data_IF_985031128115
#
_entry.id   IF_985031128115
#
_cell.length_a   1.000
_cell.length_b   1.000
_cell.length_c   1.000
_cell.angle_alpha   90.00
_cell.angle_beta   90.00
_cell.angle_gamma   90.00
#
_symmetry.space_group_name_H-M   'P 1'
#
loop_
_entity.id
_entity.type
_entity.pdbx_description
1 polymer ?
#
# COMPACT_ATOMS: atom_id res chain seq x y z
N UNK A 1 6.90 15.32 -5.13
CA UNK A 1 6.30 13.71 -5.62
C UNK A 1 7.26 13.21 -5.98
N UNK A 2 7.89 12.31 -5.69
CA UNK A 2 8.77 11.14 -6.76
C UNK A 2 8.09 10.36 -7.88
N UNK A 3 8.99 9.85 -8.82
CA UNK A 3 7.90 8.96 -9.74
C UNK A 3 7.88 7.38 -8.68
N UNK A 4 8.15 7.17 -7.84
CA UNK A 4 8.54 6.03 -6.82
C UNK A 4 6.53 6.27 -6.02
N UNK A 5 6.59 7.39 -5.63
CA UNK A 5 5.12 7.82 -5.13
C UNK A 5 4.09 7.76 -5.98
N UNK A 6 4.22 8.57 -6.87
CA UNK A 6 3.41 7.81 -7.98
C UNK A 6 3.17 7.12 -8.80
N UNK A 7 3.93 5.90 -8.94
CA UNK A 7 3.52 4.45 -9.14
C UNK A 7 3.08 3.53 -7.90
N UNK A 8 3.43 4.14 -6.75
CA UNK A 8 2.92 3.52 -5.30
C UNK A 8 1.36 3.97 -5.74
N UNK A 9 0.69 4.95 -6.11
CA UNK A 9 -0.30 5.92 -5.55
C UNK A 9 -1.24 5.27 -7.10
N UNK A 10 -0.54 4.85 -8.40
CA UNK A 10 -1.55 4.43 -9.31
C UNK A 10 -1.52 2.71 -8.96
N UNK A 11 -0.43 2.04 -8.54
CA UNK A 11 -0.53 0.78 -7.86
C UNK A 11 -2.13 0.62 -6.69
N UNK A 12 -1.92 1.52 -6.12
CA UNK A 12 -3.14 1.66 -4.63
C UNK A 12 -4.45 1.66 -5.74
N UNK A 13 -4.35 2.65 -6.52
CA UNK A 13 -5.89 2.86 -7.00
C UNK A 13 -6.04 1.84 -7.81
N UNK A 14 -5.25 1.40 -8.34
CA UNK A 14 -5.72 -0.02 -9.13
C UNK A 14 -6.30 -1.22 -8.24
N UNK A 15 -5.33 -1.85 -6.98
CA UNK A 15 -5.61 -2.72 -6.26
C UNK A 15 -7.62 -2.17 -5.71
N UNK A 16 -7.44 -0.88 -5.41
CA UNK A 16 -8.94 -0.20 -5.23
C UNK A 16 -10.23 -0.76 -5.95
N UNK A 17 -9.79 -0.74 -7.39
CA UNK A 17 -10.77 -1.29 -8.42
C UNK A 17 -10.86 -2.76 -8.29
N UNK A 18 -9.86 -3.19 -8.19
CA UNK A 18 -10.28 -4.77 -7.97
C UNK A 18 -10.81 -5.49 -7.02
N UNK A 19 -11.10 -4.54 -5.80
CA UNK A 19 -11.64 -4.95 -4.70
C UNK A 19 -12.55 -4.12 -4.64
N UNK A 20 -13.14 -3.12 -5.40
CA UNK A 20 -14.60 -2.88 -5.50
C UNK A 20 -15.31 -3.88 -6.58
N UNK A 21 -14.83 -4.31 -7.38
CA UNK A 21 -15.20 -5.05 -8.32
C UNK A 21 -15.07 -6.37 -7.59
N UNK A 22 -14.67 -7.00 -6.76
CA UNK A 22 -14.65 -8.45 -6.03
C UNK A 22 -15.47 -7.96 -5.45
N UNK A 23 -16.15 -6.94 -4.71
CA UNK A 23 -17.24 -6.52 -3.52
C UNK A 23 -18.33 -6.50 -4.39
N UNK A 24 -18.55 -6.30 -5.60
CA UNK A 24 -19.55 -6.04 -6.20
C UNK A 24 -19.94 -7.59 -6.73
N UNK A 25 -19.19 -8.38 -6.95
CA UNK A 25 -19.00 -10.25 -7.29
C UNK A 25 -19.67 -10.91 -6.05
N UNK A 26 -19.37 -10.47 -5.31
CA UNK A 26 -19.87 -11.07 -3.93
C UNK A 26 -21.08 -10.86 -3.29
N UNK A 27 -21.28 -9.33 -3.51
CA UNK A 27 -22.39 -8.32 -3.23
C UNK A 27 -23.81 -8.96 -4.38
N UNK A 28 -23.65 -9.47 -5.65
CA UNK A 28 -24.19 -10.53 -5.87
C UNK A 28 -24.55 -11.53 -5.80
N UNK A 29 -24.05 -12.50 -5.15
CA UNK A 29 -23.96 -13.30 -4.91
C UNK A 29 -23.35 -14.71 -5.99
N UNK A 30 -22.23 -13.85 -6.70
CA UNK A 30 -21.25 -14.44 -7.30
C UNK A 30 -20.16 -15.13 -6.87
N UNK A 31 -19.88 -15.42 -5.44
CA UNK A 31 -18.47 -15.25 -5.17
C UNK A 31 -17.91 -16.56 -5.13
N UNK A 32 -18.91 -17.68 -5.69
CA UNK A 32 -18.50 -18.99 -6.13
C UNK A 32 -17.48 -19.13 -7.58
N UNK A 33 -17.65 -18.13 -8.31
CA UNK A 33 -17.20 -17.84 -9.48
C UNK A 33 -16.25 -16.94 -9.19
N UNK A 34 -15.58 -16.14 -7.94
CA UNK A 34 -14.46 -15.49 -7.78
C UNK A 34 -13.14 -16.94 -7.32
N UNK A 35 -12.24 -16.77 -8.11
CA UNK A 35 -10.89 -16.54 -8.26
C UNK A 35 -10.29 -16.27 -6.46
N UNK A 36 -10.56 -16.37 -5.38
CA UNK A 36 -10.30 -16.38 -4.08
C UNK A 36 -8.40 -16.44 -3.75
N UNK A 37 -8.13 -17.26 -4.23
CA UNK A 37 -6.68 -17.31 -3.95
C UNK A 37 -5.70 -16.56 -5.09
N UNK A 38 -6.16 -16.23 -6.62
CA UNK A 38 -5.85 -14.81 -6.72
C UNK A 38 -6.14 -13.62 -6.46
N UNK A 39 -6.84 -13.23 -5.79
CA UNK A 39 -6.89 -11.84 -5.20
C UNK A 39 -6.28 -12.09 -3.75
N UNK A 40 -5.61 -13.41 -3.23
CA UNK A 40 -5.28 -13.20 -2.10
C UNK A 40 -3.18 -12.94 -2.27
N UNK A 41 -3.18 -13.55 -3.63
CA UNK A 41 -1.90 -13.24 -4.64
C UNK A 41 -1.64 -11.76 -4.67
N UNK A 42 -2.08 -11.51 -5.28
CA UNK A 42 -1.98 -9.36 -5.64
C UNK A 42 -2.34 -8.98 -4.50
N UNK A 43 -3.01 -9.70 -3.34
CA UNK A 43 -3.17 -8.51 -2.14
C UNK A 43 -1.39 -8.63 -1.32
N UNK A 44 -1.19 -9.87 -1.57
CA UNK A 44 0.21 -9.95 -0.84
C UNK A 44 1.65 -9.07 -1.37
N UNK A 45 1.22 -9.07 -3.18
CA UNK A 45 1.56 -8.23 -4.02
C UNK A 45 1.80 -6.89 -3.14
N UNK A 46 1.04 -6.30 -3.00
CA UNK A 46 0.77 -4.81 -2.80
C UNK A 46 1.48 -4.72 -1.60
N UNK A 47 1.09 -5.95 -0.31
CA UNK A 47 1.72 -6.01 1.09
C UNK A 47 3.52 -5.56 0.95
N UNK A 48 4.31 -6.41 0.03
CA UNK A 48 5.24 -6.39 -0.57
C UNK A 48 5.83 -5.24 -1.22
N UNK A 49 4.96 -4.26 -1.74
CA UNK A 49 5.84 -3.03 -2.54
C UNK A 49 5.43 -2.13 -0.93
N UNK A 50 4.34 -2.39 -0.49
CA UNK A 50 4.18 -1.67 0.74
C UNK A 50 5.43 -1.44 2.08
N UNK A 51 5.72 -2.91 2.03
CA UNK A 51 7.07 -2.77 3.21
C UNK A 51 8.22 -2.20 2.90
N UNK A 52 8.78 -2.60 1.13
CA UNK A 52 9.47 -1.79 0.41
C UNK A 52 9.55 -0.35 0.58
N UNK A 53 8.36 0.26 0.71
CA UNK A 53 8.39 1.85 0.11
C UNK A 53 8.58 2.20 1.92
N UNK A 54 7.74 1.87 2.70
CA UNK A 54 8.32 1.86 4.51
C UNK A 54 9.25 1.83 4.47
N UNK A 55 10.28 0.88 4.17
CA UNK A 55 12.00 0.85 4.85
C UNK A 55 12.75 1.92 3.85
N UNK A 56 12.59 2.44 2.79
CA UNK A 56 13.30 3.49 1.89
C UNK A 56 12.77 4.84 2.54
N UNK A 57 11.15 5.04 3.22
CA UNK A 57 11.18 6.30 3.90
C UNK A 57 12.35 6.55 5.17
N UNK A 58 13.21 7.32 5.28
CA UNK A 58 14.10 7.35 6.27
C UNK A 58 12.79 7.79 7.48
N UNK A 59 12.68 6.52 8.79
CA UNK A 59 12.33 6.90 9.72
C UNK A 59 12.92 8.80 9.84
N UNK A 60 11.77 10.07 9.53
CA UNK A 60 12.53 11.08 9.83
C UNK A 60 12.27 11.29 11.58
N UNK A 61 13.25 10.98 12.12
CA UNK A 61 14.04 11.60 13.68
C UNK A 61 13.60 12.59 13.12
N UNK A 62 12.27 13.39 13.63
CA UNK A 62 11.73 15.01 14.09
C UNK A 62 12.24 15.17 14.65
N UNK A 63 13.47 16.29 15.29
CA UNK A 63 14.09 16.99 15.84
C UNK A 63 14.03 16.89 18.00
N UNK A 64 14.62 16.77 18.26
CA UNK A 64 16.00 18.10 18.44
C UNK A 64 17.22 17.88 18.68
N UNK A 65 18.48 17.32 18.09
CA UNK A 65 19.54 18.20 18.41
C UNK A 65 19.39 19.26 18.94
N UNK A 66 19.61 19.63 20.45
CA UNK A 66 19.67 21.05 20.49
C UNK A 66 21.05 20.55 21.13
N UNK A 67 22.03 20.91 20.08
CA UNK A 67 23.61 21.30 20.66
C UNK A 67 23.80 23.05 21.22
N UNK A 68 25.12 23.02 21.86
CA UNK A 68 25.00 24.06 22.79
C UNK A 68 24.78 24.46 24.19
N UNK A 69 25.78 24.31 24.77
CA UNK A 69 26.76 25.21 25.37
C UNK A 69 26.17 26.66 25.74
N UNK A 70 25.56 27.18 26.91
CA UNK A 70 26.45 28.04 27.69
C UNK A 70 25.54 28.41 28.71
N UNK A 71 26.22 27.75 30.32
CA UNK A 71 26.06 28.92 31.57
C UNK A 71 26.35 28.35 32.55
#
# INVERSE_FOLDING_TARGET
MTTRSAALAVLLRKTQWLLDDLAFEIGAGRADQVDIACVIDLLESVIALLREEQQQTPHVIDGATETDRDT
#
